data_IF_040053687779
#
_entry.id   IF_040053687779
#
_cell.length_a   1.000
_cell.length_b   1.000
_cell.length_c   1.000
_cell.angle_alpha   90.00
_cell.angle_beta   90.00
_cell.angle_gamma   90.00
#
_symmetry.space_group_name_H-M   'P 1'
#
loop_
_entity.id
_entity.type
_entity.pdbx_description
1 polymer ?
#
# COMPACT_ATOMS: atom_id res chain seq x y z
N UNK A 1 19.46 11.60 6.88
CA UNK A 1 19.24 11.82 8.33
C UNK A 1 18.07 12.35 8.92
N UNK A 2 17.54 11.86 10.10
CA UNK A 2 16.24 12.37 11.26
C UNK A 2 16.30 13.59 10.90
N UNK A 3 17.65 14.25 11.00
CA UNK A 3 17.56 16.07 11.43
C UNK A 3 16.40 16.12 10.02
N UNK A 4 16.47 15.95 8.78
CA UNK A 4 16.26 15.82 8.01
C UNK A 4 14.35 16.12 7.19
N UNK A 5 13.98 15.37 8.28
CA UNK A 5 12.28 14.48 8.58
C UNK A 5 11.62 15.64 9.45
N UNK A 6 11.20 16.59 8.91
CA UNK A 6 9.74 17.53 9.61
C UNK A 6 8.86 16.66 9.95
N UNK A 7 8.33 15.50 9.31
CA UNK A 7 7.09 14.83 9.72
C UNK A 7 6.74 13.66 8.74
N UNK A 8 6.19 12.51 9.75
CA UNK A 8 6.14 11.15 9.29
C UNK A 8 5.06 10.69 9.52
N UNK A 9 3.69 10.64 8.64
CA UNK A 9 2.86 9.43 8.59
C UNK A 9 2.77 8.97 7.02
N UNK A 10 2.11 7.62 7.52
CA UNK A 10 1.57 6.71 6.43
C UNK A 10 0.00 6.54 5.84
N UNK A 11 -0.41 5.94 4.75
CA UNK A 11 -1.45 5.97 4.29
C UNK A 11 -1.91 4.23 3.96
N UNK A 12 -2.33 3.57 3.45
CA UNK A 12 -2.24 1.95 3.60
C UNK A 12 -1.49 1.27 2.95
N UNK A 13 -0.69 2.25 2.20
CA UNK A 13 0.95 1.34 1.32
C UNK A 13 2.15 2.22 1.36
N UNK A 14 1.78 3.08 1.81
CA UNK A 14 3.03 4.11 1.36
C UNK A 14 2.81 5.42 2.67
N UNK A 15 4.70 5.47 3.29
CA UNK A 15 4.80 6.07 3.93
C UNK A 15 5.43 7.32 3.66
N UNK A 16 4.63 8.70 4.07
CA UNK A 16 4.68 10.10 3.50
C UNK A 16 5.85 10.93 4.65
N UNK A 17 6.75 10.93 4.42
CA UNK A 17 7.69 12.03 4.74
C UNK A 17 7.57 13.38 4.81
N UNK A 18 7.80 14.44 5.37
CA UNK A 18 8.09 15.53 4.69
C UNK A 18 9.72 15.93 4.82
N UNK A 19 10.56 16.72 4.37
CA UNK A 19 11.80 16.78 4.43
C UNK A 19 11.93 18.24 4.73
N UNK A 20 13.25 18.51 5.04
CA UNK A 20 13.58 20.08 5.70
C UNK A 20 14.38 20.33 3.68
N UNK A 21 15.16 19.33 3.66
CA UNK A 21 16.05 19.15 2.40
C UNK A 21 15.45 17.87 1.26
N UNK A 22 14.96 18.36 -0.03
CA UNK A 22 14.97 17.33 -0.95
C UNK A 22 16.24 16.92 -1.77
N UNK A 23 17.11 17.42 -1.85
CA UNK A 23 18.40 17.37 -2.22
C UNK A 23 19.30 16.20 -1.63
N UNK A 24 18.77 16.12 -0.04
CA UNK A 24 19.36 14.98 0.65
C UNK A 24 18.48 13.70 0.72
N UNK A 25 17.78 13.30 0.04
CA UNK A 25 17.08 11.73 -0.42
C UNK A 25 17.80 11.14 -1.57
N UNK A 26 18.19 10.07 -0.98
CA UNK A 26 18.74 9.14 -1.68
C UNK A 26 17.30 8.16 -1.81
N UNK A 27 16.65 8.05 -3.09
CA UNK A 27 15.84 7.14 -3.84
C UNK A 27 16.84 5.94 -3.60
N UNK A 28 17.44 5.75 -4.21
CA UNK A 28 18.11 4.45 -4.45
C UNK A 28 18.54 3.71 -2.85
N UNK A 29 18.95 4.30 -1.73
CA UNK A 29 18.75 3.49 -0.44
C UNK A 29 17.30 3.31 -0.24
N UNK A 30 16.33 4.41 -0.46
CA UNK A 30 15.23 4.16 -0.07
C UNK A 30 14.92 2.95 -0.76
N UNK A 31 15.18 2.45 -2.39
CA UNK A 31 14.51 1.20 -2.75
C UNK A 31 15.34 -0.13 -2.22
N UNK A 32 16.38 -0.09 -1.88
CA UNK A 32 17.13 -0.72 -1.33
C UNK A 32 16.73 -1.79 0.15
N UNK A 33 15.79 -0.59 0.75
CA UNK A 33 15.04 -1.19 1.97
C UNK A 33 13.78 -2.22 1.50
N UNK A 34 13.66 -2.60 0.69
CA UNK A 34 12.50 -3.05 0.18
C UNK A 34 11.34 -2.56 -0.38
N UNK A 35 11.36 -1.08 -0.94
CA UNK A 35 10.20 -0.08 -1.16
C UNK A 35 10.05 -0.35 -2.74
N UNK A 36 9.25 -1.14 -3.22
CA UNK A 36 8.44 -0.85 -4.46
C UNK A 36 8.39 0.49 -5.72
N UNK A 37 8.32 1.64 -4.90
CA UNK A 37 8.75 2.44 -5.36
C UNK A 37 9.35 3.96 -4.29
N UNK A 38 9.47 4.92 -5.16
CA UNK A 38 10.01 6.70 -4.26
C UNK A 38 9.44 7.24 -5.44
N UNK A 39 8.37 8.30 -4.88
CA UNK A 39 7.79 9.41 -5.45
C UNK A 39 8.46 10.58 -4.80
N UNK A 40 8.74 11.45 -5.17
CA UNK A 40 9.54 12.92 -4.45
C UNK A 40 8.95 14.00 -5.29
N UNK A 41 8.29 14.75 -4.31
CA UNK A 41 7.12 16.00 -4.81
C UNK A 41 7.84 17.36 -4.24
N UNK A 42 8.48 17.99 -4.61
CA UNK A 42 9.26 19.42 -3.46
C UNK A 42 9.93 18.74 -2.31
N UNK A 43 9.23 19.36 -1.45
CA UNK A 43 9.76 18.44 0.12
C UNK A 43 9.11 17.28 0.93
N UNK A 44 7.93 16.74 -0.06
CA UNK A 44 6.88 15.30 0.06
C UNK A 44 7.55 14.33 -0.39
N UNK A 45 7.65 13.21 0.40
CA UNK A 45 8.60 12.11 0.06
C UNK A 45 7.46 10.45 0.03
N UNK A 46 7.17 10.25 -0.67
CA UNK A 46 6.63 9.19 -0.28
C UNK A 46 6.98 8.12 -0.90
N UNK A 47 7.36 6.99 -0.52
CA UNK A 47 7.86 5.39 -0.18
C UNK A 47 6.99 4.17 -0.32
N UNK A 48 6.68 3.76 -1.42
CA UNK A 48 5.89 2.56 -1.34
C UNK A 48 5.80 1.23 -0.97
N UNK A 49 6.08 1.05 0.36
CA UNK A 49 6.04 -0.39 0.81
C UNK A 49 5.21 -1.34 1.18
N UNK A 50 3.60 -0.78 0.58
CA UNK A 50 2.63 -2.16 0.73
C UNK A 50 1.75 -2.11 1.89
N UNK A 51 1.19 -2.66 2.13
CA UNK A 51 0.57 -3.07 3.55
C UNK A 51 1.42 -3.48 4.79
N UNK A 52 2.67 -3.58 4.72
CA UNK A 52 3.53 -3.68 5.76
C UNK A 52 4.11 -1.90 6.52
N UNK A 53 3.30 -1.27 5.58
CA UNK A 53 4.02 0.26 6.05
C UNK A 53 3.33 1.00 7.34
N UNK A 54 2.38 0.60 8.41
CA UNK A 54 2.57 0.07 9.69
C UNK A 54 3.15 0.59 10.39
N UNK A 55 3.78 -1.07 10.37
CA UNK A 55 4.58 -0.97 10.74
C UNK A 55 6.41 -1.15 11.19
N UNK A 56 6.63 -0.38 9.65
CA UNK A 56 7.74 0.13 9.10
C UNK A 56 7.81 1.87 9.93
N UNK A 57 6.12 2.11 9.68
CA UNK A 57 6.31 3.40 10.22
C UNK A 57 6.53 3.45 11.97
N UNK A 58 5.96 2.26 12.22
CA UNK A 58 6.35 2.36 13.88
C UNK A 58 7.63 2.42 14.45
N UNK A 59 8.44 1.62 13.85
CA UNK A 59 9.43 1.19 13.62
C UNK A 59 10.50 2.72 13.58
N UNK A 60 10.22 3.48 12.10
CA UNK A 60 11.17 4.54 12.28
C UNK A 60 10.64 5.98 13.22
N UNK A 61 9.27 6.05 13.78
CA UNK A 61 9.07 6.49 15.11
C UNK A 61 9.76 6.36 16.27
N UNK A 62 9.90 5.09 16.44
CA UNK A 62 10.38 4.49 17.95
C UNK A 62 12.41 4.80 17.26
N UNK A 63 12.16 4.32 16.47
CA UNK A 63 13.76 5.01 16.18
C UNK A 63 14.24 6.19 15.90
N UNK A 64 13.53 7.14 15.67
CA UNK A 64 13.53 8.78 16.11
C UNK A 64 13.58 8.76 17.33
N UNK A 65 12.70 8.17 18.12
CA UNK A 65 12.47 8.92 19.72
C UNK A 65 13.99 8.30 20.85
N UNK A 66 14.17 7.12 20.09
CA UNK A 66 15.00 6.81 20.74
C UNK A 66 16.77 7.68 21.17
N UNK A 67 16.80 8.62 20.35
CA UNK A 67 17.69 9.77 20.25
C UNK A 67 19.17 8.91 19.20
N UNK A 68 18.99 7.75 18.37
CA UNK A 68 19.99 6.82 18.10
C UNK A 68 20.13 7.42 16.70
N UNK A 69 19.17 8.31 15.94
CA UNK A 69 19.15 9.15 14.83
C UNK A 69 20.19 9.98 14.75
N UNK A 70 20.88 10.27 16.03
CA UNK A 70 22.17 11.90 15.94
C UNK A 70 24.02 10.55 16.01
N UNK A 71 24.16 9.62 16.00
CA UNK A 71 24.82 8.91 16.12
C UNK A 71 24.78 7.50 15.06
N UNK A 72 24.83 7.66 13.79
CA UNK A 72 25.50 6.58 12.91
C UNK A 72 25.91 7.55 11.66
N UNK A 73 27.01 7.63 10.93
CA UNK A 73 28.06 6.93 9.76
C UNK A 73 28.66 5.76 10.28
N UNK A 74 28.10 4.60 10.34
CA UNK A 74 28.47 3.01 10.80
C UNK A 74 27.35 2.09 10.48
N UNK A 75 27.81 1.39 9.29
CA UNK A 75 27.28 0.19 9.15
C UNK A 75 25.81 -0.45 9.26
N UNK A 76 25.37 -0.34 7.85
CA UNK A 76 24.34 -1.50 7.58
C UNK A 76 25.44 -2.35 6.77
N UNK A 77 25.73 -3.46 7.59
CA UNK A 77 26.20 -4.73 7.29
C UNK A 77 24.88 -5.30 8.13
N UNK A 78 23.40 -5.40 6.81
CA UNK A 78 22.48 -6.26 7.21
C UNK A 78 23.15 -7.32 5.66
N UNK A 79 23.87 -8.02 5.42
CA UNK A 79 24.04 -9.43 4.50
C UNK A 79 21.93 -9.35 4.21
N UNK A 80 22.36 -9.00 3.03
CA UNK A 80 21.40 -9.42 1.58
C UNK A 80 21.36 -10.98 1.84
N UNK A 81 20.35 -11.54 2.45
CA UNK A 81 19.85 -12.94 1.79
C UNK A 81 18.76 -12.49 1.19
N UNK A 82 19.93 -12.55 -0.18
CA UNK A 82 19.36 -12.40 -1.62
C UNK A 82 18.45 -13.59 -2.09
N UNK A 83 16.96 -13.33 -1.62
CA UNK A 83 16.08 -13.74 -2.25
C UNK A 83 16.30 -12.64 -3.49
N UNK A 84 16.59 -13.16 -4.39
CA UNK A 84 16.63 -12.89 -5.88
C UNK A 84 15.19 -13.37 -6.58
N UNK A 85 14.36 -12.13 -6.06
CA UNK A 85 13.13 -12.79 -6.54
C UNK A 85 13.21 -12.68 -8.41
N UNK A 86 13.41 -14.00 -8.64
CA UNK A 86 13.67 -14.14 -10.22
C UNK A 86 12.10 -13.10 -10.29
N UNK A 87 12.38 -12.13 -11.68
CA UNK A 87 11.30 -11.72 -12.26
C UNK A 87 10.82 -12.83 -13.39
N UNK A 88 9.41 -13.22 -12.86
CA UNK A 88 8.72 -14.18 -13.86
C UNK A 88 9.35 -14.24 -15.46
N UNK A 89 10.29 -14.80 -15.58
CA UNK A 89 10.48 -15.15 -17.33
C UNK A 89 8.87 -15.29 -17.92
N UNK A 90 8.20 -14.99 -18.65
CA UNK A 90 6.79 -15.10 -18.70
C UNK A 90 6.87 -16.86 -19.49
N UNK A 91 6.50 -17.27 -18.59
CA UNK A 91 6.12 -18.63 -18.41
C UNK A 91 4.50 -19.00 -18.65
N UNK A 92 4.26 -20.22 -19.53
CA UNK A 92 3.27 -20.58 -19.45
C UNK A 92 2.20 -20.10 -18.10
N UNK A 93 0.83 -19.39 -18.69
CA UNK A 93 -0.63 -19.41 -17.59
C UNK A 93 -0.31 -20.10 -17.08
N UNK A 94 -0.19 -20.56 -15.63
CA UNK A 94 -0.10 -21.35 -14.80
C UNK A 94 -1.69 -21.93 -14.27
N UNK A 95 -2.14 -20.27 -14.33
CA UNK A 95 -3.65 -20.45 -13.81
C UNK A 95 -4.35 -19.14 -14.31
N UNK A 96 -5.88 -19.29 -14.72
CA UNK A 96 -6.46 -18.36 -14.38
C UNK A 96 -7.47 -18.38 -13.39
N UNK A 97 -7.44 -16.97 -12.62
CA UNK A 97 -8.38 -16.77 -11.62
C UNK A 97 -9.61 -15.19 -11.87
N UNK A 98 -10.75 -15.51 -12.05
CA UNK A 98 -12.03 -14.85 -12.45
C UNK A 98 -12.14 -13.77 -11.42
N UNK A 99 -11.68 -12.73 -11.37
CA UNK A 99 -12.08 -11.51 -10.24
C UNK A 99 -13.45 -10.93 -10.63
N UNK A 100 -14.45 -10.93 -10.28
CA UNK A 100 -15.24 -10.04 -10.00
C UNK A 100 -14.91 -8.14 -10.07
N UNK A 101 -15.74 -7.46 -10.19
CA UNK A 101 -15.90 -5.97 -9.69
C UNK A 101 -15.85 -5.81 -8.40
N UNK A 102 -15.53 -5.24 -7.45
CA UNK A 102 -16.05 -4.74 -6.38
C UNK A 102 -16.99 -3.66 -6.48
N UNK A 103 -16.98 -3.44 -6.80
CA UNK A 103 -17.98 -2.10 -7.26
C UNK A 103 -19.05 -1.94 -8.48
N UNK A 104 -19.77 -1.36 -8.00
CA UNK A 104 -20.73 -0.81 -9.30
C UNK A 104 -20.44 0.46 -9.77
N UNK A 105 -20.09 0.52 -11.10
CA UNK A 105 -19.62 1.71 -11.88
C UNK A 105 -19.01 1.61 -12.79
N UNK A 106 -18.63 2.83 -13.28
CA UNK A 106 -17.64 2.88 -14.73
C UNK A 106 -16.19 2.73 -14.26
N UNK A 107 -15.77 0.91 -15.07
CA UNK A 107 -14.72 0.69 -14.80
C UNK A 107 -13.37 1.22 -16.48
N UNK A 108 -12.39 1.01 -15.53
CA UNK A 108 -11.12 1.94 -16.93
C UNK A 108 -9.68 0.98 -15.78
N UNK A 109 -8.75 0.72 -16.52
CA UNK A 109 -7.55 -0.03 -16.46
C UNK A 109 -6.85 1.08 -15.20
N UNK A 110 -5.95 0.14 -14.53
CA UNK A 110 -5.50 1.02 -13.54
C UNK A 110 -4.12 2.63 -13.58
N UNK A 111 -3.79 2.29 -15.08
CA UNK A 111 -3.11 3.59 -15.67
C UNK A 111 -4.01 4.53 -15.96
N UNK A 112 -5.16 4.41 -15.79
CA UNK A 112 -5.91 5.67 -15.49
C UNK A 112 -6.57 6.11 -14.61
N UNK A 113 -5.58 5.65 -13.07
CA UNK A 113 -5.71 5.97 -11.89
C UNK A 113 -4.97 7.72 -12.31
N UNK A 114 -6.21 8.45 -11.42
CA UNK A 114 -5.10 10.12 -10.70
C UNK A 114 -3.68 9.69 -9.53
N UNK A 115 -3.76 8.65 -9.16
CA UNK A 115 -2.87 8.67 -8.54
C UNK A 115 -1.78 7.76 -8.73
N UNK A 116 -0.82 8.35 -8.88
CA UNK A 116 0.99 8.48 -10.16
C UNK A 116 1.21 6.80 -8.86
N UNK A 117 1.12 6.36 -7.98
CA UNK A 117 2.05 5.33 -7.72
C UNK A 117 0.98 3.52 -7.73
N UNK A 118 -0.43 3.79 -8.08
CA UNK A 118 -1.22 3.21 -8.91
C UNK A 118 -1.48 3.06 -10.17
N UNK A 119 -1.21 4.29 -11.17
CA UNK A 119 -1.50 4.51 -12.26
C UNK A 119 0.29 3.96 -13.24
N UNK A 120 1.80 3.98 -12.09
CA UNK A 120 2.83 2.98 -12.54
C UNK A 120 2.61 1.71 -11.76
N UNK A 121 1.84 1.57 -11.21
CA UNK A 121 1.96 0.02 -10.98
C UNK A 121 2.83 -0.49 -9.69
N UNK A 122 3.07 0.45 -9.28
CA UNK A 122 4.23 0.07 -8.03
C UNK A 122 3.35 -0.91 -7.42
N UNK A 123 1.93 -0.88 -6.78
CA UNK A 123 1.21 -1.12 -5.83
C UNK A 123 0.92 -2.77 -6.33
N UNK A 124 1.26 -3.24 -7.55
CA UNK A 124 0.46 -4.61 -8.60
C UNK A 124 -0.12 -4.07 -9.81
N UNK A 125 -0.54 -4.84 -10.60
CA UNK A 125 -1.99 -4.58 -11.22
C UNK A 125 -3.24 -4.62 -11.48
N UNK A 126 -3.89 -3.98 -12.00
CA UNK A 126 -5.40 -3.88 -11.53
C UNK A 126 -6.12 -2.98 -12.22
N UNK A 127 -7.33 -2.81 -11.64
CA UNK A 127 -8.43 -1.65 -12.45
C UNK A 127 -8.99 -0.48 -11.45
N UNK A 128 -9.41 0.59 -12.51
CA UNK A 128 -10.19 1.64 -11.29
C UNK A 128 -11.32 1.54 -11.72
N UNK A 129 -12.58 2.14 -10.56
CA UNK A 129 -13.74 2.10 -10.98
C UNK A 129 -14.28 3.47 -10.49
N UNK A 130 -14.67 3.75 -10.91
CA UNK A 130 -15.75 5.32 -10.79
C UNK A 130 -16.88 4.55 -10.53
N UNK A 131 -17.07 4.41 -8.98
CA UNK A 131 -18.51 3.59 -7.97
C UNK A 131 -19.54 4.63 -8.53
N UNK A 132 -20.79 3.89 -8.98
CA UNK A 132 -21.93 4.60 -8.62
C UNK A 132 -23.01 4.30 -7.08
N UNK A 133 -22.44 3.61 -6.74
CA UNK A 133 -22.90 3.22 -5.27
C UNK A 133 -21.72 3.41 -4.35
N UNK A 134 -21.96 3.33 -2.59
CA UNK A 134 -21.29 3.66 -1.50
C UNK A 134 -21.35 2.06 -0.97
N UNK A 135 -20.92 1.13 -1.24
CA UNK A 135 -20.81 0.07 -1.37
C UNK A 135 -19.50 -0.64 -1.87
N UNK A 136 -18.79 -1.52 -1.01
CA UNK A 136 -17.91 -2.47 -1.58
C UNK A 136 -18.29 -3.67 -1.43
N UNK A 137 -18.07 -4.78 -2.37
CA UNK A 137 -18.82 -6.56 -1.89
C UNK A 137 -17.54 -7.28 -2.47
N UNK A 138 -17.01 -8.39 -2.12
CA UNK A 138 -16.25 -9.13 -2.33
C UNK A 138 -16.53 -9.58 -3.45
N UNK A 139 -15.05 -10.03 -4.54
CA UNK A 139 -14.86 -9.66 -5.90
C UNK A 139 -15.07 -11.25 -5.74
N UNK A 140 -14.80 -11.82 -5.39
CA UNK A 140 -14.57 -13.79 -5.25
C UNK A 140 -14.53 -14.20 -3.58
N UNK A 141 -14.49 -15.41 -3.49
CA UNK A 141 -14.27 -16.09 -2.45
C UNK A 141 -12.87 -15.64 -1.97
N UNK A 142 -12.79 -15.03 -0.46
CA UNK A 142 -11.35 -14.77 -0.03
C UNK A 142 -11.64 -14.92 1.26
N UNK A 143 -10.04 -14.50 1.89
CA UNK A 143 -9.73 -13.91 3.37
C UNK A 143 -9.85 -12.99 3.86
N UNK A 144 -9.99 -12.02 4.53
CA UNK A 144 -9.79 -10.80 5.03
C UNK A 144 -8.45 -10.58 5.38
N UNK A 145 -7.54 -10.40 4.66
CA UNK A 145 -6.01 -10.19 5.03
C UNK A 145 -5.47 -9.22 6.21
N UNK A 146 -6.29 -7.97 5.80
CA UNK A 146 -6.42 -7.08 6.76
C UNK A 146 -7.91 -5.96 6.33
N UNK A 147 -7.89 -5.05 7.32
CA UNK A 147 -8.86 -3.64 7.20
C UNK A 147 -8.14 -2.49 7.72
N UNK A 148 -7.86 -1.26 7.39
CA UNK A 148 -7.24 -0.40 7.30
C UNK A 148 -7.19 0.51 8.36
N UNK A 149 -7.18 1.02 9.68
CA UNK A 149 -8.07 1.82 10.83
C UNK A 149 -8.75 2.46 10.60
N UNK A 150 -8.44 3.40 8.87
CA UNK A 150 -9.29 5.17 8.60
C UNK A 150 -10.07 3.81 7.90
N UNK A 151 -10.82 2.79 7.51
CA UNK A 151 -11.98 1.63 7.05
C UNK A 151 -11.47 2.07 5.36
N UNK A 152 -10.72 2.94 4.75
CA UNK A 152 -10.56 3.27 3.45
C UNK A 152 -9.81 2.05 2.70
N UNK A 153 -9.08 1.00 2.78
CA UNK A 153 -8.59 0.16 2.26
C UNK A 153 -8.50 -1.38 3.06
N UNK A 154 -9.08 -2.47 2.47
CA UNK A 154 -9.28 -4.04 2.43
C UNK A 154 -8.08 -4.20 1.52
N UNK A 155 -7.22 -5.18 2.28
CA UNK A 155 -7.09 -6.45 1.68
C UNK A 155 -7.30 -8.13 2.06
N UNK A 156 -7.31 -8.73 1.00
CA UNK A 156 -8.23 -9.79 0.51
C UNK A 156 -6.86 -11.02 -0.16
N UNK A 157 -6.92 -12.05 0.78
CA UNK A 157 -5.52 -13.14 0.14
C UNK A 157 -6.99 -13.82 -0.20
N UNK A 158 -6.41 -14.29 -1.65
CA UNK A 158 -7.35 -15.47 -2.48
C UNK A 158 -6.98 -16.91 -2.09
N UNK A 159 -7.55 -17.72 -2.98
CA UNK A 159 -6.80 -19.22 -2.94
C UNK A 159 -5.42 -18.56 -3.86
N UNK A 160 -4.44 -19.57 -3.52
CA UNK A 160 -2.96 -19.77 -3.49
C UNK A 160 -2.25 -18.84 -3.18
N UNK A 161 -2.47 -18.12 -2.42
CA UNK A 161 -1.89 -16.82 -1.84
C UNK A 161 -1.58 -15.55 -2.74
N UNK A 162 -2.61 -15.30 -3.57
CA UNK A 162 -2.98 -13.86 -4.33
C UNK A 162 -3.42 -12.85 -3.59
N UNK A 163 -2.61 -11.79 -3.23
CA UNK A 163 -3.16 -11.01 -2.60
C UNK A 163 -3.80 -9.68 -3.92
N UNK A 164 -4.78 -8.88 -3.01
CA UNK A 164 -5.42 -8.27 -3.92
C UNK A 164 -5.83 -7.03 -2.51
N UNK A 165 -5.71 -5.54 -3.21
CA UNK A 165 -5.73 -4.41 -2.37
C UNK A 165 -7.00 -3.59 -2.64
N UNK A 166 -7.93 -3.77 -2.57
CA UNK A 166 -9.13 -2.73 -2.74
C UNK A 166 -9.07 -1.55 -1.68
N UNK A 167 -8.68 -0.05 -2.52
CA UNK A 167 -8.53 0.96 -1.67
C UNK A 167 -9.94 1.78 -2.30
N UNK A 168 -10.64 3.18 -1.40
CA UNK A 168 -11.41 3.80 -1.84
C UNK A 168 -11.22 5.01 -1.50
N UNK A 169 -11.08 5.26 -3.43
CA UNK A 169 -10.68 6.89 -3.25
C UNK A 169 -9.17 7.27 -2.89
N UNK A 170 -9.27 8.48 -3.11
CA UNK A 170 -8.08 9.15 -3.17
C UNK A 170 -7.65 10.21 -2.34
N UNK A 171 -6.11 9.83 -1.46
CA UNK A 171 -6.20 10.27 -0.03
C UNK A 171 -7.08 10.45 1.21
N UNK A 172 -8.16 9.98 0.80
CA UNK A 172 -9.04 9.45 2.07
C UNK A 172 -8.73 9.07 3.05
N UNK A 173 -7.50 8.35 3.58
CA UNK A 173 -6.99 8.47 4.61
C UNK A 173 -6.74 10.05 5.56
N UNK A 174 -7.12 10.57 4.53
CA UNK A 174 -7.07 12.02 5.41
C UNK A 174 -8.86 12.02 5.95
N UNK A 175 -9.61 11.81 5.88
CA UNK A 175 -10.97 11.40 6.30
C UNK A 175 -11.17 10.86 7.73
N UNK A 176 -9.85 10.36 8.14
CA UNK A 176 -9.02 9.68 9.20
C UNK A 176 -10.88 8.78 9.77
N UNK A 177 -10.94 7.85 8.96
CA UNK A 177 -12.60 7.26 8.60
C UNK A 177 -13.84 7.57 8.56
N UNK A 178 -14.11 9.03 8.42
CA UNK A 178 -15.28 9.63 8.61
C UNK A 178 -15.74 9.40 6.66
N UNK A 179 -16.95 8.62 7.25
CA UNK A 179 -17.92 7.89 5.54
C UNK A 179 -17.40 6.82 5.14
N UNK A 180 -16.60 5.89 6.33
CA UNK A 180 -16.16 4.66 5.91
C UNK A 180 -16.53 3.82 7.20
N UNK A 181 -17.13 2.51 7.21
CA UNK A 181 -18.16 1.62 7.92
C UNK A 181 -17.61 0.54 7.66
N UNK A 182 -16.58 -0.34 8.28
CA UNK A 182 -16.04 -1.92 7.93
C UNK A 182 -17.23 -2.50 8.45
N UNK A 183 -17.70 -3.81 7.36
CA UNK A 183 -18.77 -4.82 7.56
C UNK A 183 -18.17 -5.91 7.75
N UNK A 184 -16.25 -6.14 7.69
CA UNK A 184 -15.54 -6.99 8.48
C UNK A 184 -14.22 -6.94 8.95
N UNK A 185 -13.92 -8.06 9.54
CA UNK A 185 -12.33 -7.82 9.82
C UNK A 185 -11.62 -9.12 9.48
N UNK A 186 -10.07 -8.39 9.79
CA UNK A 186 -8.94 -9.25 9.39
C UNK A 186 -9.19 -10.41 10.11
N UNK A 187 -9.09 -11.76 9.22
CA UNK A 187 -8.96 -13.35 9.55
C UNK A 187 -10.82 -13.63 8.93
N UNK A 188 -11.71 -12.98 8.79
CA UNK A 188 -12.99 -13.17 8.12
C UNK A 188 -13.22 -13.77 6.69
N UNK A 189 -13.68 -15.15 6.71
CA UNK A 189 -13.65 -16.04 5.28
C UNK A 189 -15.03 -15.11 4.54
N UNK A 190 -14.88 -14.70 3.18
CA UNK A 190 -15.97 -13.93 2.99
C UNK A 190 -16.21 -14.68 1.13
N UNK A 191 -17.62 -14.28 0.88
CA UNK A 191 -18.12 -15.18 -0.38
C UNK A 191 -18.13 -14.17 -1.11
N UNK A 192 -17.66 -14.25 -2.82
CA UNK A 192 -18.16 -13.37 -3.89
C UNK A 192 -19.63 -12.90 -3.21
N UNK A 193 -19.74 -11.30 -3.41
CA UNK A 193 -20.99 -10.55 -3.33
C UNK A 193 -21.50 -10.36 -1.93
N UNK A 194 -20.46 -10.57 -0.85
CA UNK A 194 -20.69 -10.06 0.54
C UNK A 194 -20.07 -8.71 0.41
N UNK A 195 -21.11 -7.95 1.49
CA UNK A 195 -20.69 -6.63 1.34
C UNK A 195 -19.46 -6.59 2.40
N UNK A 196 -18.59 -6.24 2.22
CA UNK A 196 -17.47 -5.61 2.92
C UNK A 196 -17.01 -4.37 3.54
N UNK A 197 -17.71 -3.40 2.94
CA UNK A 197 -17.56 -1.74 3.37
C UNK A 197 -18.78 -0.91 2.97
N UNK A 198 -18.87 0.41 3.51
CA UNK A 198 -19.77 0.69 3.32
C UNK A 198 -19.30 2.09 3.00
N UNK A 199 -19.46 3.29 2.48
CA UNK A 199 -18.53 4.81 2.31
C UNK A 199 -19.66 5.64 1.58
#
# INVERSE_FOLDING_TARGET
GAANLSDVDCCATRLRCTVHDASKVDQQVLKSTGAAGVIQKGQGVQVVYGPQVNIIKANLEDYLRSGAAGAEQAAIQAEPESQEEAKPEHGALLRTIVIGSPFHGESAPITASPDEAFAEKMMGDGATVVPCEGVVTAPCDATISFVFDTNHAIGLELEDGVEMLIHVGINTVALKGQGFKALVQEGDQVKKGDKLLEF
#
